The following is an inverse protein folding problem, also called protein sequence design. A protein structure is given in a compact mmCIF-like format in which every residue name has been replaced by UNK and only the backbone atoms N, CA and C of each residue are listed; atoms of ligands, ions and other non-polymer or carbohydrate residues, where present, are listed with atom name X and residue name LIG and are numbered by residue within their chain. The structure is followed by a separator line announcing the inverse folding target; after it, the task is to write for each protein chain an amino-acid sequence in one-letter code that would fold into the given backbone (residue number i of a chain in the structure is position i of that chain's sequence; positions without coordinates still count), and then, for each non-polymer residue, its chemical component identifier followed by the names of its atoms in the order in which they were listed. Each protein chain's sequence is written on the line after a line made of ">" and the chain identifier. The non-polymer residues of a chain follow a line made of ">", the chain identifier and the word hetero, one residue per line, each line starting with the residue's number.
data_IF_561922377897
#
_entry.id   IF_561922377897
#
_cell.length_a   1.000
_cell.length_b   1.000
_cell.length_c   1.000
_cell.angle_alpha   90.00
_cell.angle_beta   90.00
_cell.angle_gamma   90.00
#
_symmetry.space_group_name_H-M   'P 1'
#
loop_
_entity.id
_entity.type
_entity.pdbx_description
1 polymer ?
#
# COMPACT_ATOMS: atom_id res chain seq x y z
N UNK A 1 12.24 7.82 21.08
CA UNK A 1 11.30 6.28 21.74
C UNK A 1 9.88 7.07 23.29
N UNK A 2 8.93 7.13 23.39
CA UNK A 2 8.23 6.96 24.41
C UNK A 2 7.33 6.05 24.17
N UNK A 3 8.39 5.47 25.63
CA UNK A 3 7.54 3.77 25.95
C UNK A 3 6.34 4.04 26.72
N UNK A 4 5.31 3.36 25.51
CA UNK A 4 3.73 3.23 25.80
C UNK A 4 3.51 2.54 26.31
N UNK A 5 4.29 1.48 27.20
CA UNK A 5 3.67 0.28 27.93
C UNK A 5 3.42 1.06 29.53
N UNK A 6 3.99 2.42 29.59
CA UNK A 6 3.63 3.24 30.33
C UNK A 6 2.86 4.34 30.59
N UNK A 7 2.15 3.95 29.30
CA UNK A 7 0.61 4.64 29.22
C UNK A 7 -0.43 4.49 29.59
N UNK A 8 -0.80 2.74 29.64
CA UNK A 8 -1.69 2.19 29.60
C UNK A 8 -2.56 1.93 31.07
N UNK A 9 -1.64 2.07 31.94
CA UNK A 9 -1.96 2.47 33.39
C UNK A 9 -2.89 3.66 33.93
N UNK A 10 -2.79 4.65 33.60
CA UNK A 10 -2.81 6.00 33.52
C UNK A 10 -4.29 6.14 33.37
N UNK A 11 -4.89 5.50 32.17
CA UNK A 11 -6.14 6.52 31.96
C UNK A 11 -7.42 5.01 32.21
N UNK A 12 -7.09 4.00 33.26
CA UNK A 12 -8.30 2.89 34.28
C UNK A 12 -8.61 3.66 35.22
N UNK A 13 -8.18 4.57 35.63
CA UNK A 13 -8.45 5.05 36.96
C UNK A 13 -9.11 6.40 37.13
N UNK A 14 -10.08 6.66 35.89
CA UNK A 14 -10.45 8.39 35.57
C UNK A 14 -12.19 7.77 35.79
N UNK A 15 -12.65 6.49 35.58
CA UNK A 15 -13.69 6.13 35.01
C UNK A 15 -14.61 5.82 36.12
N UNK A 16 -14.89 5.89 37.64
CA UNK A 16 -15.57 5.62 38.36
C UNK A 16 -16.29 7.04 38.92
N UNK A 17 -17.26 7.73 38.01
CA UNK A 17 -18.29 8.71 39.13
C UNK A 17 -19.11 9.41 38.01
N UNK A 18 -20.54 9.13 38.49
CA UNK A 18 -21.85 9.93 37.90
C UNK A 18 -22.14 9.41 36.81
N UNK A 19 -23.17 8.70 36.49
CA UNK A 19 -24.74 8.27 35.50
C UNK A 19 -25.12 9.77 35.95
N UNK A 20 -25.23 10.81 34.83
CA UNK A 20 -26.64 11.68 34.28
C UNK A 20 -27.46 10.74 33.87
N UNK A 21 -28.79 10.55 33.86
CA UNK A 21 -29.62 9.65 33.38
C UNK A 21 -30.16 11.09 32.27
N UNK A 22 -29.45 10.82 31.22
CA UNK A 22 -30.01 11.64 29.92
C UNK A 22 -31.18 10.97 29.13
N UNK A 23 -32.18 11.36 29.34
CA UNK A 23 -33.17 10.82 28.24
C UNK A 23 -33.11 11.69 26.89
N UNK A 24 -32.71 10.83 26.01
CA UNK A 24 -32.54 11.07 24.55
C UNK A 24 -34.31 11.35 24.48
N UNK A 25 -34.08 12.82 23.89
CA UNK A 25 -35.04 13.38 23.16
C UNK A 25 -34.42 13.53 21.56
N UNK A 26 -35.73 12.66 20.97
CA UNK A 26 -35.23 12.31 19.28
C UNK A 26 -36.16 13.86 19.04
N UNK A 27 -35.27 14.63 18.83
CA UNK A 27 -35.96 15.73 17.68
C UNK A 27 -35.25 15.26 15.90
N UNK A 28 -36.98 14.53 15.50
CA UNK A 28 -36.97 14.89 14.41
C UNK A 28 -37.06 16.00 13.66
N UNK A 29 -36.07 16.43 13.65
CA UNK A 29 -35.61 17.68 12.82
C UNK A 29 -35.17 17.16 11.29
N UNK A 30 -36.58 17.16 10.38
CA UNK A 30 -36.27 16.81 9.12
C UNK A 30 -35.29 18.27 8.76
N UNK A 31 -34.18 18.12 8.83
CA UNK A 31 -33.08 19.19 8.22
C UNK A 31 -33.16 19.39 6.59
N UNK A 32 -33.36 19.72 5.65
CA UNK A 32 -33.28 19.49 4.29
C UNK A 32 -31.77 20.21 4.10
N UNK A 33 -30.89 19.04 3.81
CA UNK A 33 -29.77 18.65 3.53
C UNK A 33 -29.29 19.14 2.45
N UNK A 34 -28.82 21.13 3.11
CA UNK A 34 -28.45 21.76 1.15
C UNK A 34 -26.95 21.33 0.91
N UNK A 35 -27.23 20.14 -0.34
CA UNK A 35 -25.65 20.11 -0.99
C UNK A 35 -25.12 20.93 -1.89
N UNK A 36 -23.78 21.71 -1.33
CA UNK A 36 -23.48 22.37 -1.30
C UNK A 36 -22.10 22.15 -2.64
N UNK A 37 -21.72 21.08 -2.76
CA UNK A 37 -20.79 20.71 -3.62
C UNK A 37 -21.65 20.97 -5.09
N UNK A 38 -20.42 21.76 -5.91
CA UNK A 38 -20.62 21.68 -7.51
C UNK A 38 -20.76 23.76 -7.29
N UNK A 39 -21.32 24.10 -6.42
CA UNK A 39 -21.26 25.87 -6.91
C UNK A 39 -21.07 26.50 -5.65
N UNK A 40 -20.65 27.63 -6.24
CA UNK A 40 -19.77 28.82 -5.19
C UNK A 40 -21.01 29.74 -4.61
N UNK A 41 -22.31 29.39 -5.09
CA UNK A 41 -23.16 30.76 -4.84
C UNK A 41 -24.42 29.73 -3.46
N UNK A 42 -24.36 29.91 -2.53
CA UNK A 42 -24.96 29.75 -1.76
C UNK A 42 -26.87 30.11 -1.95
N UNK A 43 -27.31 29.23 -2.32
CA UNK A 43 -28.66 29.47 -2.78
C UNK A 43 -29.38 27.69 -2.40
N UNK A 44 -30.55 27.78 -1.47
CA UNK A 44 -31.26 26.92 -1.22
C UNK A 44 -32.03 26.73 -2.41
N UNK A 45 -32.01 27.03 -3.37
CA UNK A 45 -33.03 26.59 -4.50
C UNK A 45 -32.53 26.31 -5.89
N UNK A 46 -30.95 26.52 -5.67
CA UNK A 46 -30.64 25.43 -6.62
C UNK A 46 -30.09 24.15 -6.57
N UNK A 47 -31.17 23.46 -7.74
CA UNK A 47 -30.96 21.56 -7.53
C UNK A 47 -29.47 21.86 -8.70
N UNK A 48 -28.03 21.51 -8.18
CA UNK A 48 -27.35 21.19 -8.66
C UNK A 48 -27.76 20.61 -10.01
N UNK A 49 -27.08 21.09 -11.28
CA UNK A 49 -27.65 20.01 -12.37
C UNK A 49 -26.72 18.66 -12.55
N UNK A 50 -25.72 18.88 -11.93
CA UNK A 50 -24.73 17.83 -11.89
C UNK A 50 -25.34 16.66 -10.66
N UNK A 51 -25.37 15.14 -10.75
CA UNK A 51 -25.45 14.27 -9.58
C UNK A 51 -24.65 14.28 -8.77
N UNK A 52 -25.28 14.26 -7.70
CA UNK A 52 -24.18 14.84 -6.12
C UNK A 52 -24.72 13.39 -5.70
N UNK A 53 -24.06 12.42 -5.31
CA UNK A 53 -24.24 11.22 -4.14
C UNK A 53 -23.85 11.54 -3.26
N UNK A 54 -24.82 11.38 -1.93
CA UNK A 54 -24.23 11.74 -0.63
C UNK A 54 -24.00 10.49 0.22
N UNK A 55 -22.84 9.81 0.57
CA UNK A 55 -22.85 8.96 1.60
C UNK A 55 -22.67 9.70 3.31
N UNK A 56 -23.66 9.48 4.24
CA UNK A 56 -24.13 10.09 5.82
C UNK A 56 -23.26 9.25 6.49
N UNK A 57 -23.20 10.05 7.72
CA UNK A 57 -22.41 9.63 9.13
C UNK A 57 -22.68 8.39 9.27
N UNK A 58 -24.46 8.11 9.41
CA UNK A 58 -24.84 6.76 9.63
C UNK A 58 -24.11 5.12 8.32
N UNK A 59 -24.03 5.50 7.18
CA UNK A 59 -23.97 4.85 6.56
C UNK A 59 -22.68 4.28 6.72
N UNK A 60 -21.76 5.18 6.92
CA UNK A 60 -20.10 5.14 7.22
C UNK A 60 -20.27 4.29 8.68
N UNK A 61 -20.82 4.58 9.62
CA UNK A 61 -21.07 4.08 10.95
C UNK A 61 -21.36 2.40 10.81
N UNK A 62 -22.18 2.67 10.35
CA UNK A 62 -23.51 1.06 10.01
C UNK A 62 -22.14 0.15 8.83
N UNK A 63 -21.50 0.67 8.30
CA UNK A 63 -20.41 -0.43 7.91
C UNK A 63 -19.10 -0.66 8.64
N UNK A 64 -18.97 -0.24 9.59
CA UNK A 64 -18.22 -0.47 10.24
C UNK A 64 -16.74 -0.39 10.25
N UNK A 65 -16.22 0.42 8.80
CA UNK A 65 -14.99 0.30 8.10
C UNK A 65 -14.15 0.91 9.18
N UNK A 66 -12.70 0.72 9.26
CA UNK A 66 -11.95 1.04 9.85
C UNK A 66 -11.56 2.54 9.39
N UNK A 67 -11.32 2.55 7.55
CA UNK A 67 -10.99 3.48 7.03
C UNK A 67 -11.88 3.70 6.17
N UNK A 68 -11.64 5.43 6.05
CA UNK A 68 -12.73 6.09 4.59
C UNK A 68 -12.92 5.42 3.46
N UNK A 69 -11.72 5.28 3.36
CA UNK A 69 -11.25 4.78 1.88
C UNK A 69 -11.93 3.33 1.71
N UNK A 70 -12.20 2.85 2.14
CA UNK A 70 -13.06 1.25 2.39
C UNK A 70 -14.39 1.93 1.82
N UNK A 71 -15.12 2.67 2.51
CA UNK A 71 -16.27 3.38 2.48
C UNK A 71 -16.42 3.35 0.86
N UNK A 72 -15.64 4.61 0.27
CA UNK A 72 -15.49 5.52 -0.84
C UNK A 72 -15.50 4.00 -1.99
N UNK A 73 -14.70 3.19 -1.90
CA UNK A 73 -14.17 2.42 -2.92
C UNK A 73 -15.50 1.34 -3.32
N UNK A 74 -16.59 1.04 -2.65
CA UNK A 74 -17.63 0.63 -2.94
C UNK A 74 -18.86 1.24 -3.15
N UNK A 75 -18.56 2.65 -3.50
CA UNK A 75 -19.65 3.75 -4.05
C UNK A 75 -19.13 3.13 -5.72
N UNK A 76 -20.16 2.88 -6.74
CA UNK A 76 -19.63 2.32 -7.97
C UNK A 76 -19.27 3.41 -8.84
N UNK A 77 -19.15 5.07 -8.86
CA UNK A 77 -18.37 5.92 -9.12
C UNK A 77 -17.00 6.12 -8.74
N UNK A 78 -16.47 5.45 -7.78
CA UNK A 78 -15.30 5.35 -7.65
C UNK A 78 -14.26 3.89 -7.91
N UNK A 79 -13.33 4.52 -8.51
CA UNK A 79 -12.43 2.88 -9.29
C UNK A 79 -11.99 2.43 -7.92
N UNK A 80 -11.61 1.47 -7.38
CA UNK A 80 -10.81 1.24 -6.41
C UNK A 80 -9.28 1.75 -6.89
N UNK A 81 -9.40 2.81 -5.72
CA UNK A 81 -8.08 3.50 -5.89
C UNK A 81 -6.98 2.77 -5.12
N UNK A 82 -5.92 3.49 -4.91
CA UNK A 82 -4.98 3.06 -3.54
C UNK A 82 -5.23 2.96 -2.82
N UNK A 83 -5.54 2.06 -1.67
CA UNK A 83 -5.76 2.00 -0.41
C UNK A 83 -4.47 1.98 0.64
N UNK A 84 -4.14 2.55 1.95
CA UNK A 84 -3.20 2.56 2.25
C UNK A 84 -2.19 1.33 2.42
N UNK A 85 -3.23 0.17 2.68
CA UNK A 85 -2.99 -1.33 2.78
C UNK A 85 -2.09 -1.91 1.75
N UNK A 86 -2.51 -1.51 0.77
CA UNK A 86 -2.17 -2.16 -0.89
C UNK A 86 -0.68 -2.56 -1.18
N UNK A 87 -0.40 -3.86 -0.77
CA UNK A 87 0.91 -4.49 -0.53
C UNK A 87 1.82 -3.89 -1.86
N UNK A 88 1.87 -4.03 -3.05
CA UNK A 88 2.78 -3.89 -4.33
C UNK A 88 2.60 -2.30 -4.64
N UNK A 89 3.60 -1.64 -4.77
CA UNK A 89 3.26 -0.21 -5.26
C UNK A 89 2.53 0.77 -5.05
N UNK A 90 2.29 0.52 -3.46
CA UNK A 90 1.69 1.65 -2.18
C UNK A 90 2.68 2.61 -1.41
N UNK A 91 2.80 3.60 -1.42
CA UNK A 91 3.20 4.86 -0.63
C UNK A 91 2.91 4.81 1.18
N UNK A 92 1.65 3.69 1.37
CA UNK A 92 0.85 4.24 2.54
C UNK A 92 -0.30 4.73 2.36
N UNK A 93 -0.61 5.77 1.41
CA UNK A 93 -1.61 6.74 1.00
C UNK A 93 -2.82 6.16 0.84
N UNK A 94 -3.98 6.56 1.10
CA UNK A 94 -4.91 6.19 0.05
C UNK A 94 -5.82 7.39 -0.51
N UNK A 95 -6.34 7.05 -1.56
CA UNK A 95 -6.79 8.23 -2.54
C UNK A 95 -8.10 8.02 -3.57
N UNK A 96 -8.32 8.71 -3.87
CA UNK A 96 -9.80 8.33 -4.77
C UNK A 96 -9.98 8.81 -5.77
N UNK A 97 -10.61 7.52 -6.93
CA UNK A 97 -10.45 7.86 -8.22
C UNK A 97 -11.83 7.70 -8.81
N UNK A 98 -11.99 8.86 -9.48
CA UNK A 98 -13.53 8.91 -9.82
C UNK A 98 -13.59 8.32 -10.96
N UNK A 99 -14.41 7.48 -11.51
CA UNK A 99 -14.75 6.54 -13.26
C UNK A 99 -13.34 6.05 -13.93
N UNK A 100 -12.10 5.86 -12.76
CA UNK A 100 -10.87 5.47 -13.27
C UNK A 100 -9.97 6.31 -14.10
N UNK A 101 -10.24 7.89 -13.92
CA UNK A 101 -9.39 9.00 -14.81
C UNK A 101 -8.46 9.20 -13.54
N UNK A 102 -8.16 8.82 -12.46
CA UNK A 102 -6.99 8.77 -11.70
C UNK A 102 -6.82 9.52 -10.73
N UNK A 103 -6.43 9.85 -9.66
CA UNK A 103 -6.66 10.81 -8.10
C UNK A 103 -5.81 11.63 -8.67
N UNK A 104 -5.16 12.36 -9.23
CA UNK A 104 -4.94 13.54 -9.96
C UNK A 104 -5.80 14.84 -10.75
N UNK A 105 -6.93 13.85 -11.22
CA UNK A 105 -8.50 14.65 -11.53
C UNK A 105 -9.45 14.32 -11.09
N UNK A 106 -9.01 13.77 -9.94
CA UNK A 106 -10.37 13.64 -8.76
C UNK A 106 -10.05 14.47 -7.33
N UNK A 107 -10.40 15.93 -7.81
CA UNK A 107 -10.61 16.22 -6.71
C UNK A 107 -10.94 16.56 -5.15
N UNK A 108 -10.17 16.75 -3.74
CA UNK A 108 -10.76 16.27 -2.81
C UNK A 108 -10.51 17.28 -1.95
N UNK A 109 -11.77 17.94 -1.45
CA UNK A 109 -12.26 18.86 -0.31
C UNK A 109 -12.41 18.02 1.11
N UNK A 110 -12.24 19.40 2.05
CA UNK A 110 -12.60 18.73 3.16
C UNK A 110 -13.48 20.30 3.78
N UNK A 111 -14.16 20.51 3.63
CA UNK A 111 -15.44 21.88 4.42
C UNK A 111 -15.10 22.42 2.95
N UNK A 112 -15.20 21.77 1.86
CA UNK A 112 -15.12 23.45 0.75
C UNK A 112 -13.44 23.56 0.44
N UNK A 113 -12.58 23.32 1.52
CA UNK A 113 -11.37 23.74 1.48
C UNK A 113 -10.14 22.64 0.61
N UNK A 114 -9.58 22.66 -0.50
CA UNK A 114 -8.38 21.72 -0.99
C UNK A 114 -7.91 21.14 -0.05
N UNK A 115 -7.85 19.95 -0.20
CA UNK A 115 -6.85 18.69 0.62
C UNK A 115 -5.13 19.10 -0.01
N UNK A 116 -4.25 19.47 0.49
CA UNK A 116 -3.04 19.13 0.32
C UNK A 116 -2.44 17.87 -0.33
N UNK A 117 -1.60 17.98 -1.29
CA UNK A 117 -0.71 16.17 -1.77
C UNK A 117 -0.75 15.51 -0.72
N UNK A 118 -0.63 14.30 -0.52
CA UNK A 118 -0.53 13.45 0.23
C UNK A 118 0.85 12.97 0.71
N UNK A 119 1.75 13.24 -0.47
CA UNK A 119 3.01 12.83 -0.56
C UNK A 119 3.80 13.99 -0.92
N UNK A 120 5.71 14.55 0.18
CA UNK A 120 6.26 15.33 -0.86
C UNK A 120 6.99 15.44 -1.72
N UNK A 121 6.78 13.97 -2.43
CA UNK A 121 7.67 13.51 -3.59
C UNK A 121 6.86 13.57 -5.30
N UNK A 122 5.93 14.39 -4.92
CA UNK A 122 5.44 15.07 -6.55
C UNK A 122 4.14 14.68 -7.22
N UNK A 123 3.49 13.80 -5.95
CA UNK A 123 2.15 13.25 -6.39
C UNK A 123 1.19 14.23 -6.27
N UNK A 124 0.49 14.70 -7.18
CA UNK A 124 -0.91 15.55 -6.93
C UNK A 124 -2.08 15.31 -6.20
N UNK A 125 -2.20 13.89 -5.85
CA UNK A 125 -3.61 13.29 -5.01
C UNK A 125 -3.12 13.67 -3.29
N UNK A 126 -4.13 13.73 -3.39
CA UNK A 126 -4.55 14.02 -1.99
C UNK A 126 -4.82 12.82 -0.98
N UNK A 127 -4.05 12.41 0.09
CA UNK A 127 -4.43 11.61 1.25
C UNK A 127 -5.78 11.15 1.86
N UNK A 128 -6.70 10.76 1.49
CA UNK A 128 -7.88 10.61 2.29
C UNK A 128 -8.18 10.13 4.01
N UNK A 129 -6.68 9.17 3.73
CA UNK A 129 -6.43 8.74 5.27
C UNK A 129 -6.67 9.55 6.11
N UNK A 130 -6.25 10.82 5.86
CA UNK A 130 -6.46 12.13 6.84
C UNK A 130 -8.05 12.62 7.18
N UNK A 131 -8.35 12.27 6.75
CA UNK A 131 -9.58 12.68 7.15
C UNK A 131 -10.30 12.12 8.38
N UNK A 132 -10.41 13.10 9.53
CA UNK A 132 -10.96 12.10 10.97
C UNK A 132 -12.51 12.10 10.74
N UNK A 133 -12.71 10.67 10.48
CA UNK A 133 -13.83 9.86 10.08
C UNK A 133 -14.73 9.97 11.19
N UNK A 134 -14.36 10.33 12.91
CA UNK A 134 -15.24 10.39 13.30
C UNK A 134 -16.13 12.17 13.53
N UNK A 135 -15.51 12.99 12.69
CA UNK A 135 -16.09 14.30 12.52
C UNK A 135 -17.19 14.12 11.12
N UNK A 136 -17.14 13.28 10.26
CA UNK A 136 -17.54 13.20 9.04
C UNK A 136 -18.87 13.41 9.19
N UNK A 137 -20.12 14.31 8.66
CA UNK A 137 -21.26 14.66 8.57
C UNK A 137 -21.72 13.76 7.43
N UNK A 138 -21.11 14.27 6.48
CA UNK A 138 -21.43 13.10 5.19
C UNK A 138 -20.65 13.39 3.73
N UNK A 139 -20.38 12.43 2.94
CA UNK A 139 -19.21 12.78 1.59
C UNK A 139 -20.37 13.12 0.80
N UNK A 140 -19.92 13.83 0.29
CA UNK A 140 -20.46 14.73 -1.19
C UNK A 140 -19.52 14.30 -2.10
N UNK A 141 -19.97 13.42 -3.21
CA UNK A 141 -19.64 12.82 -4.45
C UNK A 141 -20.05 13.28 -5.86
N UNK A 142 -19.53 14.40 -6.70
CA UNK A 142 -20.06 15.01 -7.44
C UNK A 142 -19.23 14.94 -8.93
N UNK A 143 -20.15 14.09 -9.93
CA UNK A 143 -19.36 13.36 -10.70
C UNK A 143 -19.85 14.35 -12.00
N UNK A 144 -18.54 14.89 -12.68
CA UNK A 144 -18.59 15.33 -14.24
C UNK A 144 -18.79 16.96 -13.52
N UNK A 145 -18.31 18.12 -14.54
CA UNK A 145 -18.95 19.38 -14.96
C UNK A 145 -18.29 19.95 -13.99
N UNK A 146 -17.56 19.44 -13.45
CA UNK A 146 -16.76 20.07 -11.60
C UNK A 146 -15.70 21.19 -11.93
N UNK A 147 -15.08 21.35 -13.42
CA UNK A 147 -13.85 21.77 -13.37
C UNK A 147 -14.20 23.53 -13.95
N UNK A 148 -15.38 23.91 -13.89
CA UNK A 148 -15.48 25.19 -14.38
C UNK A 148 -15.53 26.19 -13.41
N UNK A 149 -15.65 25.38 -12.30
CA UNK A 149 -15.57 25.93 -10.46
C UNK A 149 -14.76 25.58 -9.78
N UNK A 150 -14.14 24.40 -9.65
CA UNK A 150 -12.33 23.81 -9.35
C UNK A 150 -11.47 24.13 -9.65
N UNK A 151 -11.13 24.01 -10.93
CA UNK A 151 -10.41 24.05 -12.25
C UNK A 151 -9.93 22.40 -12.98
N UNK A 152 -8.62 22.51 -13.05
CA UNK A 152 -8.43 21.27 -14.28
C UNK A 152 -8.33 20.14 -13.24
N UNK A 153 -7.80 19.80 -12.46
CA UNK A 153 -8.00 18.59 -11.22
C UNK A 153 -9.49 17.83 -10.67
N UNK A 154 -10.41 19.04 -10.93
CA UNK A 154 -11.44 18.55 -10.71
C UNK A 154 -12.20 18.06 -12.01
N UNK A 155 -11.66 17.42 -13.09
CA UNK A 155 -11.90 16.33 -14.50
C UNK A 155 -12.77 15.70 -14.34
N UNK A 156 -12.61 14.47 -13.18
CA UNK A 156 -13.45 13.70 -13.07
C UNK A 156 -14.31 13.91 -12.12
N UNK A 157 -14.29 14.50 -11.49
CA UNK A 157 -15.29 15.24 -10.16
C UNK A 157 -14.74 15.78 -9.79
N UNK A 158 -15.10 15.88 -7.64
CA UNK A 158 -15.04 16.28 -6.35
C UNK A 158 -15.32 15.46 -5.47
N UNK A 159 -14.48 15.29 -4.80
CA UNK A 159 -15.40 14.49 -3.15
C UNK A 159 -14.98 15.35 -2.33
N UNK A 160 -16.02 16.12 -1.70
CA UNK A 160 -15.94 16.99 -0.49
C UNK A 160 -16.45 16.39 1.20
N UNK A 161 -15.27 16.21 1.86
CA UNK A 161 -15.63 15.87 3.14
C UNK A 161 -16.40 17.04 3.93
N UNK A 162 -17.49 17.05 4.43
CA UNK A 162 -18.44 17.59 5.23
C UNK A 162 -18.45 17.10 6.60
N UNK A 163 -17.38 17.74 7.63
CA UNK A 163 -16.65 17.72 8.87
C UNK A 163 -17.90 18.15 9.64
N UNK A 164 -18.04 18.14 11.16
CA UNK A 164 -18.64 18.67 11.76
C UNK A 164 -17.49 19.74 12.45
N UNK A 165 -17.20 20.93 12.25
CA UNK A 165 -16.67 21.54 12.45
C UNK A 165 -17.25 22.33 13.60
N UNK A 166 -18.55 21.92 13.77
CA UNK A 166 -18.94 22.57 14.89
C UNK A 166 -19.72 21.45 16.07
N UNK A 167 -18.57 20.47 16.51
CA UNK A 167 -19.21 19.40 17.03
C UNK A 167 -19.01 20.28 18.35
N UNK A 168 -20.49 19.61 18.85
CA UNK A 168 -20.76 19.56 21.00
C UNK A 168 -20.82 18.41 21.56
N UNK A 169 -20.16 18.57 22.30
CA UNK A 169 -19.82 17.48 23.57
C UNK A 169 -18.98 16.61 23.36
N UNK A 170 -18.80 15.52 23.39
CA UNK A 170 -17.97 14.49 23.43
C UNK A 170 -18.04 13.09 23.15
N UNK A 171 -17.57 12.59 22.22
CA UNK A 171 -17.52 11.13 21.09
C UNK A 171 -16.29 10.76 21.35
N UNK A 172 -16.54 9.20 21.87
CA UNK A 172 -15.37 8.08 21.56
C UNK A 172 -15.59 6.93 20.80
N UNK A 173 -14.72 6.50 20.08
CA UNK A 173 -15.07 5.36 19.34
C UNK A 173 -14.04 4.08 19.64
N UNK A 174 -14.02 3.13 19.69
CA UNK A 174 -13.10 1.90 19.87
C UNK A 174 -13.57 0.94 18.67
N UNK A 175 -12.91 0.71 17.63
CA UNK A 175 -13.22 -0.37 16.91
C UNK A 175 -12.19 -1.03 16.74
N UNK A 176 -12.47 -2.83 17.06
CA UNK A 176 -11.26 -3.80 16.29
C UNK A 176 -11.94 -4.33 15.38
N UNK A 177 -11.37 -4.71 14.30
CA UNK A 177 -11.49 -6.00 12.94
C UNK A 177 -10.08 -6.77 13.10
N UNK A 178 -10.64 -8.12 12.32
CA UNK A 178 -9.67 -8.95 12.10
C UNK A 178 -10.28 -9.90 10.96
N UNK A 179 -9.42 -10.38 10.35
CA UNK A 179 -9.98 -11.25 9.25
C UNK A 179 -9.44 -12.60 9.91
N UNK A 180 -10.74 -13.43 9.44
CA UNK A 180 -10.77 -14.79 9.79
C UNK A 180 -11.57 -15.64 8.17
N UNK A 181 -10.32 -16.81 8.01
CA UNK A 181 -10.14 -17.52 6.74
C UNK A 181 -9.91 -18.96 6.89
N UNK A 182 -10.65 -19.96 6.09
CA UNK A 182 -10.28 -21.31 5.89
C UNK A 182 -9.37 -21.72 4.74
N UNK A 183 -8.63 -22.27 4.87
CA UNK A 183 -8.13 -21.81 3.59
C UNK A 183 -8.27 -23.89 3.29
N UNK A 184 -8.69 -23.84 2.20
CA UNK A 184 -9.38 -25.37 1.75
C UNK A 184 -9.95 -25.18 -0.02
N UNK A 185 -9.62 -24.37 -0.36
CA UNK A 185 -9.36 -24.55 -1.74
C UNK A 185 -8.05 -26.18 -2.48
N UNK A 186 -8.83 -26.79 -2.43
CA UNK A 186 -8.03 -28.52 -2.82
C UNK A 186 -7.78 -28.66 -4.33
N UNK A 187 -7.73 -27.63 -4.87
CA UNK A 187 -7.31 -27.11 -6.44
C UNK A 187 -6.16 -26.57 -6.32
N UNK A 188 -6.13 -25.83 -5.13
CA UNK A 188 -4.74 -24.92 -5.80
C UNK A 188 -3.71 -25.55 -4.34
N UNK A 189 -4.34 -26.13 -3.56
CA UNK A 189 -3.37 -26.80 -2.62
C UNK A 189 -2.55 -27.89 -3.62
N UNK A 190 -3.12 -28.77 -3.98
CA UNK A 190 -2.69 -29.79 -4.90
C UNK A 190 -1.84 -29.23 -6.02
N UNK A 191 -2.04 -28.41 -6.78
CA UNK A 191 -1.39 -27.07 -7.15
C UNK A 191 -0.46 -26.98 -6.91
N UNK A 192 -0.05 -26.44 -5.85
CA UNK A 192 1.21 -25.79 -4.87
C UNK A 192 1.96 -26.99 -4.35
N UNK A 193 1.20 -28.18 -4.18
CA UNK A 193 2.19 -29.66 -4.54
C UNK A 193 2.55 -30.01 -5.34
N UNK A 194 2.03 -29.92 -6.40
CA UNK A 194 2.96 -30.55 -7.78
C UNK A 194 4.34 -29.48 -7.99
N UNK A 195 4.27 -27.98 -7.59
CA UNK A 195 5.49 -27.60 -7.45
C UNK A 195 6.32 -27.34 -6.56
N UNK A 196 6.16 -28.41 -5.31
CA UNK A 196 6.83 -28.95 -4.02
C UNK A 196 7.11 -27.52 -2.61
N UNK A 197 5.74 -26.43 -3.16
CA UNK A 197 5.36 -24.88 -2.45
C UNK A 197 4.87 -25.28 -1.28
N UNK A 198 5.39 -24.38 -0.23
CA UNK A 198 4.22 -24.89 1.00
C UNK A 198 3.02 -24.29 0.82
N UNK A 199 1.94 -25.16 1.56
CA UNK A 199 0.86 -24.60 1.18
C UNK A 199 0.34 -23.50 2.72
N UNK A 200 -0.91 -22.99 2.11
CA UNK A 200 -1.21 -21.88 3.38
C UNK A 200 -1.69 -22.78 4.30
N UNK A 201 -1.37 -21.99 6.00
CA UNK A 201 -2.31 -22.71 7.04
C UNK A 201 -3.93 -23.43 6.98
N UNK A 202 -4.18 -24.10 7.50
CA UNK A 202 -6.03 -24.40 7.11
C UNK A 202 -6.62 -23.76 7.57
N UNK A 203 -6.38 -22.70 8.69
CA UNK A 203 -6.97 -21.49 9.40
C UNK A 203 -6.73 -20.41 9.68
N UNK A 204 -6.64 -19.21 8.93
CA UNK A 204 -5.78 -18.40 10.09
C UNK A 204 -7.13 -16.95 10.09
N UNK A 205 -6.20 -16.30 11.36
CA UNK A 205 -6.77 -15.60 11.96
C UNK A 205 -5.88 -14.35 12.24
N UNK A 206 -5.80 -12.80 11.31
CA UNK A 206 -4.78 -12.10 11.47
C UNK A 206 -5.30 -10.67 10.48
N UNK A 207 -4.41 -10.14 10.45
CA UNK A 207 -4.54 -8.32 9.96
C UNK A 207 -5.33 -7.42 10.88
N UNK A 208 -5.13 -8.14 12.43
CA UNK A 208 -5.88 -7.22 13.42
C UNK A 208 -5.60 -5.93 13.19
N UNK A 209 -6.60 -5.02 13.55
CA UNK A 209 -6.78 -3.33 13.10
C UNK A 209 -7.59 -2.97 14.33
N UNK A 210 -6.92 -2.50 14.96
CA UNK A 210 -7.45 -1.00 16.13
C UNK A 210 -7.09 0.07 15.78
N UNK A 211 -8.89 1.19 16.10
CA UNK A 211 -8.80 1.98 15.85
C UNK A 211 -9.37 2.41 17.04
N UNK A 212 -8.68 3.79 17.42
CA UNK A 212 -8.79 4.79 18.43
C UNK A 212 -9.56 6.03 17.93
N UNK A 213 -10.59 6.57 18.40
CA UNK A 213 -10.93 8.07 18.22
C UNK A 213 -11.70 8.76 18.93
N UNK A 214 -11.71 10.01 19.37
CA UNK A 214 -11.85 10.89 20.30
C UNK A 214 -12.20 12.34 19.55
N UNK A 215 -13.24 12.79 19.65
CA UNK A 215 -13.68 14.26 19.39
C UNK A 215 -14.43 14.84 20.42
N UNK A 216 -13.75 15.92 20.14
CA UNK A 216 -14.71 16.92 22.08
C UNK A 216 -14.73 18.30 21.57
N UNK A 217 -15.96 18.65 21.36
CA UNK A 217 -15.82 20.73 21.08
C UNK A 217 -16.89 21.01 21.86
N UNK A 218 -17.05 22.70 21.73
CA UNK A 218 -18.16 23.16 22.62
C UNK A 218 -18.22 24.92 22.45
N UNK A 219 -18.74 25.78 22.70
CA UNK A 219 -18.43 26.80 22.87
C UNK A 219 -17.59 27.88 23.73
N UNK A 220 -17.08 28.53 22.91
CA UNK A 220 -16.02 29.63 24.04
C UNK A 220 -16.29 31.41 24.05
N UNK A 221 -15.39 31.34 25.22
CA UNK A 221 -16.38 33.05 24.93
C UNK A 221 -17.12 33.44 25.01
N UNK A 222 -18.12 33.16 25.71
CA UNK A 222 -19.19 33.40 26.19
C UNK A 222 -20.36 33.40 24.85
N UNK A 223 -20.16 32.03 24.11
CA UNK A 223 -21.18 31.80 23.21
C UNK A 223 -20.56 32.66 21.35
N UNK A 224 -19.21 33.43 21.90
CA UNK A 224 -18.62 34.10 20.41
C UNK A 224 -17.86 32.92 19.90
N UNK A 225 -17.69 32.17 20.27
CA UNK A 225 -16.80 31.00 19.38
C UNK A 225 -16.99 29.73 19.81
N UNK A 226 -16.10 28.94 18.27
CA UNK A 226 -16.60 27.79 18.92
C UNK A 226 -15.34 26.98 18.98
N UNK A 227 -14.89 25.46 19.40
CA UNK A 227 -13.46 24.93 19.72
C UNK A 227 -14.18 23.65 19.22
N UNK A 228 -13.78 22.89 17.78
CA UNK A 228 -13.84 21.01 17.78
C UNK A 228 -12.75 20.98 18.02
N UNK A 229 -11.82 19.85 18.70
CA UNK A 229 -10.67 18.94 18.64
C UNK A 229 -11.05 17.71 18.23
N UNK A 230 -10.08 16.97 17.91
CA UNK A 230 -10.43 15.50 17.68
C UNK A 230 -8.66 14.76 17.42
N UNK A 231 -9.02 13.68 18.02
CA UNK A 231 -7.61 12.53 17.96
C UNK A 231 -8.15 11.02 17.33
N UNK A 232 -7.25 10.53 16.46
CA UNK A 232 -7.61 9.67 16.44
C UNK A 232 -6.03 8.34 16.04
N UNK A 233 -5.78 7.72 16.93
CA UNK A 233 -4.87 5.95 16.42
C UNK A 233 -5.28 5.47 15.60
N UNK A 234 -4.57 4.47 14.79
CA UNK A 234 -5.06 3.36 13.53
C UNK A 234 -4.11 2.46 13.75
N UNK A 235 -3.81 1.29 14.26
CA UNK A 235 -2.90 0.85 14.23
C UNK A 235 -3.36 -1.06 13.97
N UNK A 236 -2.80 -1.13 12.82
CA UNK A 236 -2.67 -2.13 11.66
C UNK A 236 -2.11 -3.17 11.42
N UNK A 237 -2.15 -4.86 11.90
CA UNK A 237 -0.76 -5.68 11.88
C UNK A 237 -1.32 -6.30 9.75
N UNK A 238 0.59 -6.72 9.93
CA UNK A 238 0.24 -7.28 8.72
C UNK A 238 -0.33 -8.06 7.81
N UNK A 239 -0.74 -8.60 6.92
CA UNK A 239 -0.93 -9.91 6.35
C UNK A 239 -0.08 -10.70 5.04
N UNK A 240 0.28 -11.29 5.23
CA UNK A 240 1.46 -12.09 4.11
C UNK A 240 0.40 -12.84 3.30
N UNK A 241 0.99 -12.63 2.31
CA UNK A 241 -0.09 -13.45 0.43
C UNK A 241 -0.11 -15.00 1.03
N UNK A 242 1.14 -15.53 1.83
CA UNK A 242 1.24 -17.07 1.92
C UNK A 242 0.17 -17.38 3.34
N UNK A 243 -0.36 -16.63 3.66
CA UNK A 243 -1.80 -17.17 4.38
C UNK A 243 -2.63 -17.54 4.13
N UNK A 244 -2.79 -17.15 2.30
CA UNK A 244 -3.69 -17.62 1.82
C UNK A 244 -3.45 -18.73 0.22
N UNK A 245 -4.17 -19.62 0.37
CA UNK A 245 -4.14 -20.61 -0.90
C UNK A 245 -4.18 -19.77 -2.04
N UNK A 246 -5.00 -18.60 -2.56
CA UNK A 246 -4.48 -17.83 -3.58
C UNK A 246 -3.35 -17.01 -3.99
N UNK A 247 -2.58 -16.83 -2.34
CA UNK A 247 -1.34 -15.61 -2.52
C UNK A 247 -0.05 -16.90 -2.20
N UNK A 248 -0.29 -18.19 -2.14
CA UNK A 248 0.58 -19.06 -1.47
C UNK A 248 2.24 -19.53 -2.71
N UNK A 249 1.62 -18.57 -3.62
CA UNK A 249 2.54 -18.64 -5.71
C UNK A 249 1.78 -17.41 -6.34
N UNK A 250 2.27 -17.06 -7.06
CA UNK A 250 2.65 -16.62 -8.27
C UNK A 250 0.98 -17.22 -9.35
N UNK A 251 -0.12 -17.26 -8.96
CA UNK A 251 -1.13 -17.80 -9.88
C UNK A 251 -0.95 -17.41 -11.40
N UNK A 252 -0.87 -18.44 -12.06
CA UNK A 252 -1.39 -17.94 -13.60
C UNK A 252 -2.26 -18.56 -14.51
N UNK A 253 -2.46 -18.29 -15.05
CA UNK A 253 -3.04 -19.66 -16.62
C UNK A 253 -4.25 -19.90 -15.84
N UNK A 254 -5.35 -18.96 -15.43
CA UNK A 254 -6.46 -19.27 -15.00
C UNK A 254 -6.60 -20.23 -13.32
N UNK A 255 -5.70 -20.01 -13.00
CA UNK A 255 -5.05 -20.87 -11.61
C UNK A 255 -4.61 -22.30 -11.84
N UNK A 256 -3.60 -22.95 -13.03
CA UNK A 256 -3.41 -23.89 -13.36
C UNK A 256 -1.60 -24.06 -13.49
N UNK A 257 -1.28 -22.89 -13.06
CA UNK A 257 0.52 -22.54 -13.01
C UNK A 257 0.34 -22.26 -11.83
N UNK A 258 1.64 -22.58 -11.31
CA UNK A 258 2.25 -21.14 -10.25
C UNK A 258 3.63 -20.63 -10.93
N UNK A 259 3.52 -19.28 -11.19
CA UNK A 259 4.49 -18.73 -11.85
C UNK A 259 6.07 -18.24 -10.52
N UNK A 260 6.77 -17.33 -10.86
CA UNK A 260 7.93 -17.31 -9.81
C UNK A 260 8.85 -16.16 -10.65
N UNK A 261 9.71 -16.07 -9.85
CA UNK A 261 11.01 -14.99 -10.58
C UNK A 261 11.98 -16.20 -11.34
N UNK A 262 12.31 -16.23 -12.71
CA UNK A 262 13.89 -16.58 -12.76
C UNK A 262 15.26 -16.01 -12.62
N UNK A 263 14.66 -15.39 -11.40
CA UNK A 263 16.23 -14.79 -10.50
C UNK A 263 15.68 -15.83 -9.19
N UNK A 264 16.67 -16.76 -9.22
CA UNK A 264 16.27 -17.75 -7.86
C UNK A 264 17.78 -17.34 -6.63
N UNK A 265 17.38 -17.69 -5.38
CA UNK A 265 17.99 -17.22 -4.57
C UNK A 265 19.61 -18.33 -4.88
N UNK A 266 19.76 -19.27 -5.75
CA UNK A 266 20.76 -19.76 -5.93
C UNK A 266 21.78 -19.40 -6.69
N UNK A 267 21.41 -18.30 -7.22
CA UNK A 267 21.88 -17.58 -8.57
C UNK A 267 21.53 -18.20 -9.87
N UNK A 268 21.04 -17.11 -10.78
CA UNK A 268 21.65 -18.07 -12.12
C UNK A 268 22.67 -17.08 -13.06
N UNK A 269 22.79 -18.08 -13.78
CA UNK A 269 23.20 -17.82 -15.14
C UNK A 269 23.25 -17.95 -16.21
N UNK A 270 22.96 -17.20 -17.41
CA UNK A 270 22.09 -17.19 -18.62
C UNK A 270 23.01 -16.87 -19.89
N UNK A 271 22.58 -17.04 -20.68
CA UNK A 271 22.86 -16.45 -22.27
C UNK A 271 21.50 -15.12 -22.58
N UNK A 272 21.92 -14.40 -22.37
CA UNK A 272 20.89 -12.99 -23.02
C UNK A 272 20.79 -13.54 -24.71
N UNK A 273 21.37 -14.27 -25.70
CA UNK A 273 21.06 -14.34 -26.92
C UNK A 273 22.46 -13.94 -27.99
N UNK A 274 23.61 -13.41 -26.83
CA UNK A 274 24.71 -13.27 -27.72
C UNK A 274 24.61 -14.66 -28.12
N UNK A 275 25.18 -14.77 -29.24
CA UNK A 275 25.75 -16.00 -29.97
C UNK A 275 26.89 -15.37 -29.60
N UNK A 276 27.61 -16.37 -28.30
CA UNK A 276 29.35 -15.82 -28.21
C UNK A 276 29.65 -17.24 -28.25
N UNK A 277 30.19 -17.31 -29.79
CA UNK A 277 31.11 -18.38 -30.49
C UNK A 277 31.75 -18.77 -29.62
N UNK A 278 31.39 -20.22 -28.97
CA UNK A 278 32.42 -20.85 -28.29
C UNK A 278 32.07 -21.26 -26.78
N UNK A 279 30.91 -21.28 -26.29
CA UNK A 279 30.91 -21.52 -25.32
C UNK A 279 30.09 -23.05 -25.36
N UNK A 280 30.48 -24.01 -24.96
CA UNK A 280 30.05 -25.45 -24.52
C UNK A 280 29.16 -25.23 -23.56
N UNK A 281 28.13 -25.73 -23.60
CA UNK A 281 26.81 -26.13 -22.91
C UNK A 281 27.39 -27.41 -21.63
N UNK A 282 27.39 -27.66 -20.38
CA UNK A 282 27.32 -28.81 -19.91
C UNK A 282 26.55 -29.95 -20.32
N UNK A 283 25.42 -29.57 -20.99
CA UNK A 283 25.05 -30.69 -21.35
C UNK A 283 25.24 -30.36 -23.16
N UNK A 284 25.96 -31.42 -23.49
CA UNK A 284 26.17 -30.97 -25.03
C UNK A 284 25.29 -31.83 -25.91
N UNK A 285 23.76 -32.42 -25.23
CA UNK A 285 22.72 -32.71 -26.34
C UNK A 285 21.69 -31.86 -26.47
N UNK A 286 22.12 -30.45 -25.98
CA UNK A 286 21.35 -28.97 -26.26
C UNK A 286 21.55 -28.57 -27.53
N UNK A 287 20.76 -28.53 -28.53
CA UNK A 287 21.76 -27.95 -29.85
C UNK A 287 21.15 -26.64 -30.21
N UNK A 288 21.01 -26.04 -29.11
CA UNK A 288 20.69 -24.82 -29.06
C UNK A 288 21.66 -23.89 -28.03
N UNK A 289 22.37 -22.74 -28.32
CA UNK A 289 23.73 -22.25 -27.50
C UNK A 289 22.96 -21.16 -26.38
N UNK A 290 22.08 -21.60 -25.78
CA UNK A 290 21.50 -21.01 -24.78
C UNK A 290 21.37 -21.91 -23.14
N UNK A 291 22.80 -21.58 -22.70
CA UNK A 291 23.03 -21.94 -21.43
C UNK A 291 22.10 -21.29 -20.34
N UNK A 292 21.39 -22.39 -19.16
CA UNK A 292 20.64 -21.50 -18.03
C UNK A 292 20.63 -22.52 -17.01
N UNK A 293 21.98 -21.67 -16.17
CA UNK A 293 22.48 -22.93 -15.11
C UNK A 293 21.65 -22.03 -13.69
N UNK A 294 21.44 -23.19 -12.95
CA UNK A 294 21.73 -22.63 -11.22
C UNK A 294 22.90 -22.78 -10.53
N UNK A 295 23.40 -22.14 -9.47
CA UNK A 295 24.42 -22.74 -8.74
C UNK A 295 24.27 -23.58 -7.85
N UNK A 296 24.97 -25.05 -7.93
CA UNK A 296 24.76 -26.11 -6.93
C UNK A 296 25.94 -26.30 -5.91
N UNK A 297 26.18 -25.92 -5.34
CA UNK A 297 27.07 -25.46 -4.22
C UNK A 297 28.43 -25.12 -5.06
N UNK A 298 29.35 -26.30 -5.68
CA UNK A 298 30.64 -25.45 -6.30
C UNK A 298 30.59 -26.10 -7.39
N UNK A 299 29.34 -26.61 -8.37
CA UNK A 299 28.99 -26.96 -9.00
C UNK A 299 27.91 -26.31 -10.05
N UNK A 300 27.32 -25.70 -11.60
CA UNK A 300 26.41 -25.60 -11.83
C UNK A 300 25.72 -26.57 -12.71
N UNK A 301 24.49 -26.70 -12.11
CA UNK A 301 23.18 -27.30 -12.62
C UNK A 301 22.40 -26.54 -13.93
N UNK A 302 21.35 -27.70 -14.52
CA UNK A 302 20.72 -26.62 -15.17
C UNK A 302 19.15 -27.27 -14.52
N UNK A 303 18.73 -25.56 -14.68
CA UNK A 303 18.11 -24.61 -13.98
C UNK A 303 16.68 -25.40 -14.51
N UNK A 304 16.07 -26.57 -15.23
CA UNK A 304 15.06 -26.89 -15.67
C UNK A 304 13.76 -26.23 -15.49
N UNK A 305 13.64 -24.79 -15.77
CA UNK A 305 12.33 -24.45 -15.16
C UNK A 305 12.23 -23.84 -13.97
N UNK A 306 13.26 -24.04 -13.06
CA UNK A 306 12.91 -23.73 -11.87
C UNK A 306 12.77 -22.28 -11.21
N UNK A 307 11.83 -22.18 -10.79
CA UNK A 307 11.80 -20.95 -10.23
C UNK A 307 11.19 -20.40 -9.06
N UNK A 308 11.83 -19.02 -8.27
CA UNK A 308 11.91 -19.14 -6.91
C UNK A 308 10.47 -18.49 -7.05
N UNK A 309 9.53 -18.51 -5.74
CA UNK A 309 8.27 -18.34 -5.64
C UNK A 309 8.49 -16.91 -4.41
N UNK A 310 8.29 -16.32 -5.14
CA UNK A 310 8.26 -14.76 -4.02
C UNK A 310 6.94 -14.17 -3.52
N UNK A 311 6.07 -14.60 -3.65
CA UNK A 311 4.67 -14.54 -3.27
C UNK A 311 4.69 -14.67 -1.96
N UNK A 312 4.99 -15.89 -1.06
CA UNK A 312 4.09 -16.03 0.50
C UNK A 312 5.13 -15.01 1.10
N UNK A 313 6.03 -14.37 0.96
CA UNK A 313 7.12 -13.01 1.82
C UNK A 313 6.73 -11.98 1.60
N UNK A 314 5.80 -11.51 -0.02
CA UNK A 314 4.85 -9.99 0.10
C UNK A 314 4.14 -10.13 1.20
N UNK A 315 3.49 -9.02 1.45
CA UNK A 315 2.72 -7.97 2.22
C UNK A 315 1.27 -8.54 1.04
N UNK A 316 0.01 -9.01 1.72
CA UNK A 316 -1.28 -8.96 0.96
C UNK A 316 -2.08 -8.03 1.86
N UNK A 317 -1.54 -7.45 2.79
CA UNK A 317 -1.99 -6.25 3.80
C UNK A 317 -0.72 -5.42 4.66
N UNK A 318 -0.47 -4.24 3.91
CA UNK A 318 0.66 -3.96 4.59
C UNK A 318 0.20 -3.43 6.45
N UNK A 319 1.11 -3.50 7.31
CA UNK A 319 1.21 -2.87 8.57
C UNK A 319 0.72 -0.93 8.40
N UNK A 320 0.43 -0.95 9.25
CA UNK A 320 0.00 0.95 9.28
C UNK A 320 0.27 1.39 10.80
N UNK A 321 0.93 2.06 11.09
CA UNK A 321 0.96 2.66 12.92
C UNK A 321 0.35 4.58 11.94
N UNK A 322 -1.15 4.90 12.53
CA UNK A 322 -1.13 6.31 11.92
C UNK A 322 -1.59 6.70 13.25
N UNK A 323 -1.44 8.17 13.38
CA UNK A 323 -1.77 9.07 14.35
C UNK A 323 -2.17 10.81 13.99
N UNK A 324 -3.07 10.86 14.14
CA UNK A 324 -4.14 11.69 12.98
C UNK A 324 -4.60 12.92 14.49
N UNK A 325 -4.77 14.33 14.60
CA UNK A 325 -5.12 14.69 15.42
C UNK A 325 -4.96 16.47 15.27
N UNK A 326 -5.80 17.12 15.01
CA UNK A 326 -6.32 18.42 14.74
C UNK A 326 -7.31 19.28 15.66
N UNK A 327 -7.76 20.41 15.14
CA UNK A 327 -8.97 21.07 15.65
C UNK A 327 -9.24 22.12 14.57
N UNK A 328 -10.45 22.85 15.00
CA UNK A 328 -11.60 23.75 14.17
C UNK A 328 -11.65 24.62 15.21
N UNK A 329 -11.86 26.10 15.02
CA UNK A 329 -11.93 27.20 15.89
C UNK A 329 -12.40 27.89 15.00
N UNK A 330 -13.82 28.73 15.82
CA UNK A 330 -13.85 30.22 15.27
C UNK A 330 -14.07 30.94 16.61
N UNK A 331 -13.97 32.21 15.90
CA UNK A 331 -14.34 33.38 17.54
C UNK A 331 -14.44 34.73 16.63
N UNK A 332 -15.80 35.42 16.71
CA UNK A 332 -16.32 36.55 16.83
C UNK A 332 -15.66 37.44 17.17
N UNK A 333 -14.97 38.07 16.89
CA UNK A 333 -14.00 39.90 17.18
C UNK A 333 -15.08 40.67 17.33
N UNK A 334 -16.18 40.62 15.81
CA UNK A 334 -16.79 41.79 16.15
C UNK A 334 -18.33 41.29 15.23
N UNK A 335 -19.82 42.11 15.09
CA UNK A 335 -20.14 41.74 13.85
C UNK A 335 -20.52 41.42 12.44
N UNK A 336 -18.88 42.33 12.19
CA UNK A 336 -18.55 41.93 11.11
C UNK A 336 -16.90 41.53 10.63
N UNK A 337 -16.67 40.44 11.79
CA UNK A 337 -15.47 40.31 11.95
C UNK A 337 -15.41 38.75 12.78
N UNK A 338 -14.83 37.94 11.82
CA UNK A 338 -14.50 36.41 12.55
C UNK A 338 -13.30 36.02 12.07
N UNK A 339 -12.58 35.37 13.23
CA UNK A 339 -11.10 34.71 12.86
C UNK A 339 -11.40 33.21 13.07
N UNK A 340 -10.76 32.78 12.00
CA UNK A 340 -11.30 31.19 12.11
C UNK A 340 -9.50 29.91 11.72
N UNK A 341 -9.52 29.31 12.69
CA UNK A 341 -8.31 28.47 12.66
C UNK A 341 -8.42 27.25 12.09
N UNK A 342 -7.72 26.52 11.76
CA UNK A 342 -8.15 24.84 10.92
C UNK A 342 -6.03 24.66 11.12
N UNK A 343 -6.27 23.14 11.86
CA UNK A 343 -4.97 23.07 12.13
C UNK A 343 -5.70 21.61 12.30
N UNK A 344 -4.46 20.44 11.33
CA UNK A 344 -4.43 19.11 11.26
C UNK A 344 -3.23 18.48 11.05
N UNK A 345 -2.61 17.31 11.98
CA UNK A 345 -1.07 16.76 11.86
C UNK A 345 -1.62 15.17 11.95
N UNK A 346 -0.81 14.57 10.80
CA UNK A 346 -1.01 13.29 10.33
C UNK A 346 0.47 12.95 10.57
N UNK A 347 0.61 11.90 11.38
CA UNK A 347 1.93 10.63 11.34
C UNK A 347 1.67 9.35 10.71
N UNK A 348 1.95 9.13 9.85
CA UNK A 348 1.69 7.41 9.18
C UNK A 348 2.68 6.93 8.76
N UNK A 349 3.02 6.00 9.30
CA UNK A 349 4.05 4.78 9.40
C UNK A 349 3.54 3.54 8.65
N UNK A 350 3.86 3.28 7.65
CA UNK A 350 3.05 2.01 6.95
C UNK A 350 4.36 1.48 5.92
N UNK A 351 5.47 0.35 6.57
CA UNK A 351 6.40 -0.32 5.99
C UNK A 351 6.01 -1.16 5.31
N UNK A 352 6.67 -1.56 3.89
CA UNK A 352 6.13 -2.44 3.35
C UNK A 352 7.35 -3.58 3.11
N UNK A 353 6.78 -4.66 2.98
CA UNK A 353 7.54 -6.05 2.97
C UNK A 353 6.77 -6.65 1.43
N UNK A 354 8.72 -6.78 0.60
CA UNK A 354 8.05 -7.55 -0.47
C UNK A 354 9.68 -8.56 -0.68
N UNK A 355 9.34 -9.88 -1.20
CA UNK A 355 9.75 -10.77 -1.74
C UNK A 355 11.46 -10.52 -1.85
N UNK A 356 12.74 -11.20 -0.75
CA UNK A 356 14.30 -10.68 -1.75
C UNK A 356 14.36 -10.23 -2.59
N UNK A 357 15.02 -8.75 -2.89
CA UNK A 357 15.22 -8.47 -3.67
C UNK A 357 16.71 -8.83 -4.95
N UNK A 358 16.43 -8.99 -6.49
CA UNK A 358 16.95 -9.59 -6.89
C UNK A 358 18.09 -8.83 -7.72
N UNK A 359 19.33 -9.08 -8.66
CA UNK A 359 20.20 -8.17 -9.48
C UNK A 359 19.21 -8.56 -10.65
N UNK A 360 18.40 -8.13 -11.29
CA UNK A 360 17.59 -8.26 -12.31
C UNK A 360 18.74 -8.07 -14.27
N UNK A 361 19.09 -9.08 -14.38
CA UNK A 361 19.62 -8.68 -15.92
C UNK A 361 20.68 -7.88 -16.02
N UNK A 362 21.48 -8.22 -14.74
CA UNK A 362 23.16 -7.58 -14.86
C UNK A 362 24.10 -8.43 -15.08
N UNK A 363 24.67 -7.68 -16.03
CA UNK A 363 25.88 -7.96 -16.59
C UNK A 363 27.08 -7.62 -16.04
N UNK A 364 27.63 -8.95 -15.20
CA UNK A 364 28.66 -9.21 -14.49
C UNK A 364 29.78 -9.22 -15.05
N UNK A 365 30.84 -8.62 -14.76
CA UNK A 365 32.09 -9.55 -15.23
C UNK A 365 32.81 -10.74 -14.59
N UNK A 366 32.64 -12.04 -14.49
CA UNK A 366 32.97 -13.07 -13.54
C UNK A 366 34.96 -13.10 -14.17
N UNK A 367 35.52 -12.45 -13.30
CA UNK A 367 37.28 -12.65 -13.55
C UNK A 367 37.32 -14.45 -13.68
N UNK A 368 37.92 -14.60 -15.01
CA UNK A 368 38.42 -16.49 -14.90
C UNK A 368 39.26 -16.91 -14.05
N UNK A 369 40.11 -16.01 -13.47
CA UNK A 369 41.31 -16.18 -12.57
C UNK A 369 40.38 -16.28 -11.10
N UNK A 370 39.54 -16.25 -10.96
CA UNK A 370 38.95 -16.56 -9.85
C UNK A 370 38.60 -17.84 -9.21
N UNK A 371 39.77 -18.20 -8.23
CA UNK A 371 40.25 -18.92 -7.41
C UNK A 371 39.36 -19.75 -7.15
N UNK A 372 37.89 -19.06 -6.77
CA UNK A 372 37.21 -19.89 -5.93
C UNK A 372 36.01 -20.85 -6.62
N UNK A 373 36.43 -20.39 -8.29
CA UNK A 373 35.43 -21.14 -9.66
C UNK A 373 35.96 -22.75 -9.08
N UNK A 374 35.18 -23.98 -9.17
CA UNK A 374 35.34 -25.33 -9.77
C UNK A 374 35.75 -25.74 -10.75
N UNK A 375 36.40 -26.66 -10.93
CA UNK A 375 36.75 -26.92 -12.44
C UNK A 375 35.90 -26.91 -13.41
N UNK A 376 34.89 -27.55 -13.03
CA UNK A 376 33.62 -27.61 -13.81
C UNK A 376 32.98 -25.88 -14.19
N UNK A 377 33.05 -24.86 -12.99
CA UNK A 377 32.64 -23.77 -13.32
C UNK A 377 33.54 -23.45 -13.98
N UNK A 378 35.03 -23.41 -14.06
CA UNK A 378 35.67 -22.81 -14.72
C UNK A 378 36.06 -23.19 -16.44
N UNK A 379 35.39 -24.49 -16.59
CA UNK A 379 35.09 -24.85 -17.88
C UNK A 379 34.14 -24.33 -18.37
N UNK A 380 32.66 -24.38 -17.36
CA UNK A 380 31.54 -23.91 -18.30
C UNK A 380 31.34 -22.53 -18.79
N UNK A 381 32.22 -21.37 -17.90
CA UNK A 381 32.24 -20.21 -18.13
C UNK A 381 33.49 -19.61 -19.21
N UNK A 382 34.41 -20.36 -18.68
CA UNK A 382 35.81 -19.32 -19.10
C UNK A 382 36.43 -20.64 -20.26
N UNK A 383 36.12 -21.84 -20.09
CA UNK A 383 37.16 -23.12 -20.90
C UNK A 383 36.99 -23.30 -21.76
N UNK A 384 36.81 -22.70 -22.87
CA UNK A 384 36.53 -22.75 -24.34
C UNK A 384 36.56 -21.45 -25.24
N UNK A 385 37.07 -20.30 -24.97
CA UNK A 385 36.81 -19.10 -25.91
C UNK A 385 38.08 -19.44 -27.14
N UNK A 386 37.64 -20.11 -27.87
CA UNK A 386 37.82 -20.45 -29.58
C UNK A 386 36.87 -19.30 -30.53
N UNK A 387 37.30 -17.85 -30.71
CA UNK A 387 36.34 -17.25 -31.25
C UNK A 387 36.51 -15.62 -31.65
N UNK A 388 37.11 -15.38 -30.54
CA UNK A 388 37.31 -13.93 -30.40
C UNK A 388 38.77 -13.35 -30.91
N UNK A 389 39.60 -12.89 -32.00
CA UNK A 389 40.72 -12.75 -32.29
C UNK A 389 41.27 -11.60 -31.32
N UNK A 390 42.33 -12.70 -30.54
CA UNK A 390 42.62 -11.65 -29.85
C UNK A 390 43.57 -12.69 -29.00
N UNK A 391 44.71 -12.58 -28.70
CA UNK A 391 46.05 -14.07 -28.46
C UNK A 391 45.01 -14.32 -27.16
N UNK A 392 44.83 -15.77 -27.73
CA UNK A 392 44.49 -16.63 -26.57
C UNK A 392 45.36 -16.43 -25.54
N UNK A 393 44.62 -16.34 -24.28
CA UNK A 393 44.72 -16.59 -22.88
C UNK A 393 44.83 -18.42 -22.95
N UNK A 394 46.09 -18.79 -22.17
CA UNK A 394 46.12 -20.54 -22.09
C UNK A 394 44.83 -21.03 -21.60
N UNK A 395 44.64 -22.09 -22.18
CA UNK A 395 43.61 -22.97 -21.84
C UNK A 395 44.20 -23.85 -20.16
N UNK A 396 43.56 -23.15 -19.43
CA UNK A 396 43.49 -23.47 -17.65
C UNK A 396 42.43 -24.69 -17.39
N UNK A 397 42.65 -24.99 -16.58
CA UNK A 397 42.08 -26.34 -16.03
C UNK A 397 41.17 -25.77 -15.33
N UNK A 398 41.18 -25.10 -14.12
CA UNK A 398 40.95 -23.98 -13.31
C UNK A 398 41.21 -22.48 -13.15
N UNK A 399 40.41 -21.77 -12.23
CA UNK A 399 40.64 -20.59 -11.94
C UNK A 399 41.85 -20.23 -10.99
N UNK A 400 42.40 -21.44 -10.30
CA UNK A 400 43.53 -21.34 -9.86
C UNK A 400 44.81 -21.23 -10.47
N UNK A 401 44.71 -22.21 -11.55
CA UNK A 401 45.66 -21.86 -12.39
C UNK A 401 46.13 -21.15 -13.14
N UNK A 402 44.55 -20.53 -13.94
CA UNK A 402 44.68 -19.07 -14.66
C UNK A 402 45.36 -17.93 -13.23
N UNK A 403 44.96 -17.98 -12.09
CA UNK A 403 45.16 -17.02 -11.56
C UNK A 403 46.44 -17.11 -10.84
N UNK A 404 47.32 -18.55 -11.31
CA UNK A 404 48.56 -18.62 -10.75
C UNK A 404 49.86 -17.74 -11.79
N UNK A 405 48.96 -18.37 -12.86
CA UNK A 405 49.75 -17.52 -14.20
C UNK A 405 49.59 -15.98 -14.24
N UNK A 406 48.63 -15.80 -13.68
CA UNK A 406 48.68 -14.34 -13.74
C UNK A 406 49.69 -13.40 -12.89
N UNK A 407 49.94 -13.99 -11.79
CA UNK A 407 50.50 -14.01 -10.86
C UNK A 407 51.76 -14.06 -11.10
N UNK A 408 52.50 -14.76 -12.37
CA UNK A 408 53.81 -15.20 -12.71
C UNK A 408 53.67 -14.08 -13.73
N UNK A 409 53.08 -13.55 -14.19
CA UNK A 409 53.13 -12.32 -15.52
C UNK A 409 53.64 -11.21 -14.87
N UNK A 410 53.45 -11.14 -13.34
CA UNK A 410 53.53 -9.43 -12.79
C UNK A 410 54.34 -9.74 -11.70
N UNK A 411 55.59 -11.18 -11.85
CA UNK A 411 56.63 -11.69 -11.00
C UNK A 411 57.73 -11.30 -11.73
#
# INVERSE_FOLDING_TARGET
>A
MIDLTKLSVAVFAVFTFATPSILAQESDENVEEVVVTGTRISNPNIISTSQVQVVTAADIENRGAIRIEEVLNDLPQIAPGQIAQTANGSNGTATANLRNLGCQRTLVLINGSRMAPGTATGGSCADISQVPALLIKRVEVLTGGATSVYGSDALAGVVNFILDDEFEGFKASATNSFYYHENDNSKLRKLHDSYGYDKAPSKVTEGDSLKLSLAFGGSIGDGKGHLTGFFEHVNTNPILQGSYDGGACALGGGDTTCGGSSTIPAGRLYDFGYKTAGFKPIDTSVSNYKFDYLTAGDEFANRDGTLYNYNPTNHYQRPQDKVNAGFFAKYQLTDKAELYSNFRFTENESPSQIAYSGTFGDLRALPCYNANLSAQQYQAICGNWTGMGGDHAPNFATGAEALSYINSLNS
#
